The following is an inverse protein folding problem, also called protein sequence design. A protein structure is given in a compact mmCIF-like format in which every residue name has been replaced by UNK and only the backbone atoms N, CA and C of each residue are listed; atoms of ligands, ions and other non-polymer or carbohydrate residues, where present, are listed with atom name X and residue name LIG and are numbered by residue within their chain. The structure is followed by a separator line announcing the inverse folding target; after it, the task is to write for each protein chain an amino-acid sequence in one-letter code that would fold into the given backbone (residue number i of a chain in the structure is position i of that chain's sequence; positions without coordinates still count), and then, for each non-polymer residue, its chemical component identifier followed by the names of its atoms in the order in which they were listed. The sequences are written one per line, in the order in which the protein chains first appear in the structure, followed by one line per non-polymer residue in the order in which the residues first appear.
data_IF_919939479410
#
_entry.id   IF_919939479410
#
_cell.length_a   1.000
_cell.length_b   1.000
_cell.length_c   1.000
_cell.angle_alpha   90.00
_cell.angle_beta   90.00
_cell.angle_gamma   90.00
#
_symmetry.space_group_name_H-M   'P 1'
#
loop_
_entity.id
_entity.type
_entity.pdbx_description
1 polymer ?
2 non-polymer ?
3 non-polymer ?
4 non-polymer ?
5 water ?
#
# COMPACT_ATOMS: atom_id res chain seq x y z
N UNK A 4 -7.90 20.31 9.34
CA UNK A 4 -7.77 18.98 9.93
C UNK A 4 -7.20 19.09 11.35
N UNK A 5 -7.87 18.47 12.32
CA UNK A 5 -7.58 18.72 13.74
C UNK A 5 -6.41 17.89 14.26
N UNK A 6 -6.46 16.57 14.04
CA UNK A 6 -5.36 15.72 14.46
C UNK A 6 -4.02 16.25 13.97
N UNK A 7 -4.03 16.94 12.82
CA UNK A 7 -2.83 17.42 12.17
C UNK A 7 -2.37 18.77 12.70
N UNK A 8 -3.30 19.69 12.93
CA UNK A 8 -2.96 20.90 13.67
C UNK A 8 -2.38 20.55 15.03
N UNK A 9 -3.02 19.63 15.75
CA UNK A 9 -2.48 19.22 17.04
C UNK A 9 -1.11 18.59 16.89
N UNK A 10 -0.82 18.02 15.73
CA UNK A 10 0.49 17.42 15.53
C UNK A 10 1.53 18.47 15.19
N UNK A 11 1.13 19.48 14.42
CA UNK A 11 2.00 20.62 14.18
C UNK A 11 2.42 21.26 15.49
N UNK A 12 1.47 21.45 16.40
CA UNK A 12 1.78 22.09 17.69
C UNK A 12 2.69 21.21 18.54
N UNK A 13 2.52 19.89 18.48
CA UNK A 13 3.43 19.00 19.20
C UNK A 13 4.86 19.15 18.69
N UNK A 14 5.02 19.32 17.38
CA UNK A 14 6.37 19.43 16.81
C UNK A 14 7.04 20.73 17.24
N UNK A 15 6.29 21.82 17.24
CA UNK A 15 6.83 23.10 17.69
C UNK A 15 7.10 23.11 19.19
N UNK A 16 6.30 22.37 19.98
CA UNK A 16 6.56 22.27 21.41
C UNK A 16 7.90 21.63 21.66
N UNK A 17 8.33 20.72 20.78
CA UNK A 17 9.62 20.08 20.91
C UNK A 17 10.64 20.76 20.01
N UNK A 18 10.30 21.95 19.51
CA UNK A 18 11.27 22.84 18.91
C UNK A 18 11.59 22.61 17.45
N UNK A 19 10.68 22.00 16.68
CA UNK A 19 10.91 21.74 15.26
C UNK A 19 10.28 22.85 14.45
N UNK A 20 11.13 23.57 13.63
CA UNK A 20 10.66 24.63 12.77
C UNK A 20 10.25 24.09 11.40
N UNK A 21 9.28 24.73 10.76
CA UNK A 21 8.95 24.38 9.38
C UNK A 21 9.99 24.85 8.39
N UNK A 22 10.15 24.09 7.31
CA UNK A 22 10.98 24.48 6.18
C UNK A 22 10.09 24.69 4.95
N UNK A 23 10.51 25.60 4.08
CA UNK A 23 9.81 25.89 2.85
C UNK A 23 10.57 25.35 1.65
N UNK A 24 9.81 24.82 0.69
CA UNK A 24 10.36 24.21 -0.52
C UNK A 24 9.57 24.74 -1.71
N UNK A 25 10.21 24.76 -2.87
CA UNK A 25 9.63 25.28 -4.09
C UNK A 25 9.55 24.15 -5.11
N UNK A 26 8.72 24.38 -6.11
CA UNK A 26 8.45 23.37 -7.10
C UNK A 26 9.75 22.79 -7.66
N UNK A 27 9.74 21.49 -7.90
CA UNK A 27 10.82 20.67 -8.45
C UNK A 27 11.91 20.35 -7.44
N UNK A 28 11.88 20.93 -6.23
CA UNK A 28 12.83 20.54 -5.20
C UNK A 28 12.48 19.19 -4.60
N UNK A 29 13.50 18.49 -4.11
CA UNK A 29 13.33 17.23 -3.39
C UNK A 29 13.43 17.48 -1.89
N UNK A 30 12.35 17.16 -1.16
CA UNK A 30 12.38 17.17 0.30
C UNK A 30 13.27 16.06 0.85
N UNK A 31 13.19 14.85 0.27
CA UNK A 31 14.18 13.83 0.53
C UNK A 31 14.50 13.13 -0.78
N UNK A 32 15.65 12.45 -0.82
CA UNK A 32 16.11 11.81 -2.04
C UNK A 32 16.64 10.42 -1.74
N UNK A 33 16.75 9.63 -2.80
CA UNK A 33 17.10 8.22 -2.71
C UNK A 33 18.58 7.96 -2.43
N UNK A 34 19.45 8.97 -2.47
CA UNK A 34 20.89 8.77 -2.29
C UNK A 34 21.38 9.15 -0.90
N UNK A 35 20.55 9.82 -0.12
CA UNK A 35 20.95 10.26 1.21
C UNK A 35 21.01 9.05 2.17
N UNK A 36 22.10 8.86 2.92
CA UNK A 36 22.10 7.79 3.92
C UNK A 36 21.13 8.03 5.08
N UNK A 37 20.85 9.28 5.42
CA UNK A 37 19.96 9.61 6.52
C UNK A 37 18.53 9.57 6.00
N UNK A 38 17.65 8.87 6.73
CA UNK A 38 16.24 8.81 6.42
C UNK A 38 15.43 9.72 7.36
N UNK A 39 14.25 10.13 6.89
CA UNK A 39 13.50 11.18 7.56
C UNK A 39 12.02 10.86 7.65
N UNK A 40 11.40 11.47 8.64
CA UNK A 40 9.96 11.67 8.69
C UNK A 40 9.64 13.09 8.22
N UNK A 41 8.82 13.18 7.18
CA UNK A 41 8.32 14.43 6.65
C UNK A 41 6.88 14.63 7.11
N UNK A 42 6.65 15.66 7.90
CA UNK A 42 5.27 16.11 8.13
C UNK A 42 5.00 17.19 7.09
N UNK A 43 4.35 16.79 6.01
CA UNK A 43 3.97 17.71 4.95
C UNK A 43 2.75 18.48 5.43
N UNK A 44 2.93 19.77 5.65
CA UNK A 44 1.87 20.56 6.22
C UNK A 44 1.02 21.21 5.14
N UNK A 45 1.65 21.74 4.10
CA UNK A 45 0.94 22.47 3.05
C UNK A 45 1.63 22.25 1.72
N UNK A 46 0.85 22.00 0.68
CA UNK A 46 1.36 21.82 -0.67
C UNK A 46 1.15 20.40 -1.18
N UNK A 47 1.64 20.17 -2.39
CA UNK A 47 1.46 18.92 -3.11
C UNK A 47 2.82 18.37 -3.51
N UNK A 48 3.03 17.08 -3.26
CA UNK A 48 4.29 16.41 -3.60
C UNK A 48 3.99 15.13 -4.38
N UNK A 49 5.05 14.56 -4.98
CA UNK A 49 4.95 13.23 -5.57
C UNK A 49 6.17 12.40 -5.21
N UNK A 50 5.90 11.11 -4.97
CA UNK A 50 6.94 10.13 -4.73
C UNK A 50 7.43 9.60 -6.06
N UNK A 51 8.74 9.65 -6.30
CA UNK A 51 9.29 9.21 -7.57
C UNK A 51 10.36 8.15 -7.35
N UNK A 52 10.57 7.35 -8.39
CA UNK A 52 11.61 6.34 -8.46
C UNK A 52 12.35 6.49 -9.78
N UNK A 53 13.55 5.94 -9.83
CA UNK A 53 14.34 5.90 -11.07
C UNK A 53 14.69 4.44 -11.37
N UNK A 54 14.42 4.02 -12.60
CA UNK A 54 14.84 2.70 -13.05
C UNK A 54 16.27 2.76 -13.57
N UNK A 55 16.87 1.59 -13.74
CA UNK A 55 18.30 1.52 -14.09
C UNK A 55 18.60 2.01 -15.48
N UNK A 56 17.68 2.61 -16.23
CA UNK A 56 17.99 3.26 -17.50
C UNK A 56 17.74 4.76 -17.46
N UNK A 57 17.51 5.34 -16.28
CA UNK A 57 17.38 6.77 -16.13
C UNK A 57 15.96 7.30 -16.17
N UNK A 58 14.95 6.46 -16.34
CA UNK A 58 13.58 6.92 -16.50
C UNK A 58 12.94 7.16 -15.13
N UNK A 59 12.26 8.31 -14.99
CA UNK A 59 11.56 8.69 -13.77
C UNK A 59 10.16 8.09 -13.75
N UNK A 60 9.81 7.39 -12.67
CA UNK A 60 8.47 6.86 -12.46
C UNK A 60 7.78 7.66 -11.36
N UNK A 61 6.56 8.12 -11.62
CA UNK A 61 5.71 8.71 -10.59
C UNK A 61 4.94 7.60 -9.89
N UNK A 62 5.08 7.50 -8.58
CA UNK A 62 4.45 6.41 -7.84
C UNK A 62 3.25 6.82 -7.02
N UNK A 63 3.26 8.02 -6.45
CA UNK A 63 2.24 8.35 -5.46
C UNK A 63 2.24 9.86 -5.31
N UNK A 64 1.05 10.44 -5.09
CA UNK A 64 0.90 11.84 -4.80
C UNK A 64 0.47 12.02 -3.35
N UNK A 65 1.01 13.06 -2.70
CA UNK A 65 0.62 13.42 -1.33
C UNK A 65 0.34 14.90 -1.25
N UNK A 66 -0.67 15.27 -0.46
CA UNK A 66 -0.96 16.67 -0.19
C UNK A 66 -0.98 16.92 1.31
N UNK A 67 -0.65 18.15 1.69
CA UNK A 67 -0.65 18.46 3.12
C UNK A 67 -2.06 18.61 3.64
N UNK A 68 -2.38 18.14 4.85
CA UNK A 68 -1.42 17.59 5.80
C UNK A 68 -1.30 16.08 5.66
N UNK A 69 -0.08 15.56 5.74
CA UNK A 69 0.15 14.11 5.67
C UNK A 69 1.56 13.86 6.14
N UNK A 70 1.84 12.59 6.40
CA UNK A 70 3.12 12.14 6.92
C UNK A 70 3.73 11.15 5.92
N UNK A 71 4.97 11.40 5.52
CA UNK A 71 5.68 10.51 4.60
C UNK A 71 7.01 10.14 5.27
N UNK A 72 7.27 8.86 5.45
CA UNK A 72 8.48 8.42 6.14
C UNK A 72 9.36 7.64 5.18
N UNK A 73 10.61 8.10 5.00
CA UNK A 73 11.52 7.47 4.04
C UNK A 73 12.30 6.33 4.64
N UNK A 74 12.22 6.13 5.96
CA UNK A 74 12.92 5.04 6.61
C UNK A 74 12.00 4.32 7.58
N UNK A 75 12.36 3.06 7.85
CA UNK A 75 11.62 2.23 8.81
C UNK A 75 11.84 2.76 10.23
N UNK A 76 10.77 2.73 11.02
CA UNK A 76 10.83 3.43 12.31
C UNK A 76 11.77 2.72 13.28
N UNK A 77 12.01 1.43 13.09
CA UNK A 77 12.85 0.66 14.02
C UNK A 77 14.29 0.59 13.52
N UNK A 78 14.51 0.11 12.31
CA UNK A 78 15.88 0.02 11.79
C UNK A 78 16.42 1.35 11.31
N UNK A 79 15.57 2.30 10.93
CA UNK A 79 15.96 3.61 10.42
C UNK A 79 16.55 3.56 9.02
N UNK A 80 16.44 2.43 8.33
CA UNK A 80 16.97 2.24 6.98
C UNK A 80 15.87 2.43 5.94
N UNK A 81 16.28 2.63 4.69
CA UNK A 81 15.35 3.03 3.64
C UNK A 81 14.20 2.04 3.48
N UNK A 82 13.00 2.57 3.27
CA UNK A 82 11.87 1.74 2.85
C UNK A 82 11.85 1.53 1.35
N UNK A 83 12.77 2.13 0.61
CA UNK A 83 12.81 2.06 -0.84
C UNK A 83 13.51 3.27 -1.41
N UNK A 84 13.99 3.12 -2.65
CA UNK A 84 14.79 4.18 -3.28
C UNK A 84 13.85 5.18 -3.92
N UNK A 85 13.44 6.14 -3.10
CA UNK A 85 12.41 7.10 -3.45
C UNK A 85 12.91 8.51 -3.21
N UNK A 86 12.35 9.42 -3.98
CA UNK A 86 12.48 10.85 -3.79
C UNK A 86 11.08 11.44 -3.61
N UNK A 87 11.01 12.54 -2.85
CA UNK A 87 9.77 13.28 -2.64
C UNK A 87 9.94 14.66 -3.26
N UNK A 88 9.24 14.88 -4.37
CA UNK A 88 9.39 16.06 -5.22
C UNK A 88 8.19 16.99 -5.06
N UNK A 89 8.44 18.30 -4.96
CA UNK A 89 7.36 19.26 -4.79
C UNK A 89 6.78 19.60 -6.16
N UNK A 90 5.47 19.56 -6.28
CA UNK A 90 4.85 19.92 -7.56
C UNK A 90 3.93 21.13 -7.48
N UNK A 91 3.47 21.53 -6.30
CA UNK A 91 2.89 22.86 -6.16
C UNK A 91 4.02 23.90 -6.24
N UNK A 92 3.63 25.18 -6.28
CA UNK A 92 4.63 26.23 -6.38
C UNK A 92 5.49 26.28 -5.13
N UNK A 93 4.85 26.16 -3.96
CA UNK A 93 5.53 26.07 -2.68
C UNK A 93 4.95 24.90 -1.89
N UNK A 94 5.74 24.41 -0.95
CA UNK A 94 5.27 23.49 0.08
C UNK A 94 5.90 23.87 1.39
N UNK A 95 5.23 23.53 2.48
CA UNK A 95 5.74 23.68 3.83
C UNK A 95 5.80 22.34 4.52
N UNK A 96 6.96 21.98 5.07
CA UNK A 96 7.10 20.68 5.70
C UNK A 96 7.99 20.77 6.93
N UNK A 97 7.69 19.94 7.91
CA UNK A 97 8.60 19.68 9.02
C UNK A 97 9.41 18.43 8.71
N UNK A 98 10.72 18.50 8.91
CA UNK A 98 11.64 17.46 8.47
C UNK A 98 12.35 16.93 9.71
N UNK A 99 12.09 15.68 10.05
CA UNK A 99 12.57 15.09 11.31
C UNK A 99 13.41 13.86 11.00
N UNK A 100 14.61 13.80 11.57
CA UNK A 100 15.39 12.57 11.53
C UNK A 100 14.58 11.42 12.11
N UNK A 101 14.75 10.24 11.49
CA UNK A 101 13.87 9.12 11.80
C UNK A 101 13.99 8.69 13.27
N UNK A 102 15.21 8.61 13.79
CA UNK A 102 15.37 8.21 15.19
C UNK A 102 14.61 9.12 16.13
N UNK A 103 14.53 10.41 15.83
CA UNK A 103 13.87 11.35 16.72
C UNK A 103 12.36 11.18 16.71
N UNK A 104 11.80 10.58 15.67
CA UNK A 104 10.37 10.35 15.65
C UNK A 104 9.97 9.32 16.71
N UNK A 105 10.75 8.24 16.86
CA UNK A 105 10.46 7.28 17.92
C UNK A 105 10.28 8.00 19.25
N UNK A 106 11.25 8.82 19.63
CA UNK A 106 11.20 9.50 20.91
C UNK A 106 9.89 10.28 21.05
N UNK A 107 9.55 11.06 20.04
CA UNK A 107 8.36 11.90 20.14
C UNK A 107 7.09 11.05 20.21
N UNK A 108 6.97 10.05 19.34
CA UNK A 108 5.76 9.23 19.37
C UNK A 108 5.68 8.40 20.65
N UNK A 109 6.83 7.98 21.19
CA UNK A 109 6.86 7.16 22.39
C UNK A 109 6.25 7.85 23.60
N UNK A 110 6.17 9.18 23.58
CA UNK A 110 5.78 9.93 24.77
C UNK A 110 4.41 10.56 24.66
N UNK A 111 3.74 10.44 23.50
CA UNK A 111 2.36 10.89 23.36
C UNK A 111 1.58 9.89 22.52
N UNK A 112 0.57 9.26 23.13
CA UNK A 112 -0.20 8.23 22.44
C UNK A 112 -1.12 8.83 21.39
N UNK A 113 -1.58 10.06 21.58
CA UNK A 113 -2.49 10.67 20.60
C UNK A 113 -1.80 10.83 19.26
N UNK A 114 -0.55 11.27 19.28
CA UNK A 114 0.17 11.58 18.05
C UNK A 114 0.82 10.35 17.45
N UNK A 115 1.09 9.33 18.26
CA UNK A 115 1.43 8.03 17.70
C UNK A 115 0.28 7.48 16.87
N UNK A 116 -0.94 7.55 17.40
CA UNK A 116 -2.10 7.06 16.67
C UNK A 116 -2.32 7.85 15.39
N UNK A 117 -2.08 9.16 15.43
CA UNK A 117 -2.27 9.98 14.24
C UNK A 117 -1.32 9.56 13.13
N UNK A 118 -0.06 9.28 13.45
CA UNK A 118 0.88 8.87 12.41
C UNK A 118 0.56 7.47 11.95
N UNK A 119 0.35 6.55 12.91
CA UNK A 119 -0.04 5.19 12.61
C UNK A 119 -1.19 5.17 11.60
N UNK A 120 -2.19 5.99 11.85
CA UNK A 120 -3.35 6.01 10.98
C UNK A 120 -3.06 6.58 9.59
N UNK A 121 -2.00 7.39 9.41
CA UNK A 121 -1.67 7.79 8.05
C UNK A 121 -1.10 6.64 7.25
N UNK A 122 -0.34 5.76 7.90
CA UNK A 122 0.08 4.53 7.23
C UNK A 122 -1.13 3.68 6.87
N UNK A 123 -2.12 3.60 7.76
CA UNK A 123 -3.30 2.79 7.48
C UNK A 123 -4.06 3.34 6.28
N UNK A 124 -4.14 4.67 6.17
CA UNK A 124 -4.75 5.30 4.99
C UNK A 124 -3.99 4.97 3.71
N UNK A 125 -2.66 4.98 3.74
CA UNK A 125 -1.87 4.62 2.57
C UNK A 125 -2.15 3.19 2.16
N UNK A 126 -2.09 2.26 3.11
CA UNK A 126 -2.29 0.85 2.78
C UNK A 126 -3.66 0.65 2.13
N UNK A 127 -4.71 1.17 2.76
CA UNK A 127 -6.06 0.97 2.22
C UNK A 127 -6.23 1.72 0.90
N UNK A 128 -5.59 2.88 0.77
CA UNK A 128 -5.65 3.62 -0.48
C UNK A 128 -5.11 2.78 -1.63
N UNK A 129 -3.92 2.20 -1.47
CA UNK A 129 -3.35 1.38 -2.54
C UNK A 129 -4.20 0.17 -2.85
N UNK A 130 -4.84 -0.40 -1.84
CA UNK A 130 -5.68 -1.56 -2.09
C UNK A 130 -6.89 -1.17 -2.93
N UNK A 131 -7.49 -0.02 -2.61
CA UNK A 131 -8.66 0.43 -3.35
C UNK A 131 -8.31 0.76 -4.82
N UNK A 132 -7.20 1.44 -5.04
CA UNK A 132 -6.73 1.73 -6.38
C UNK A 132 -6.51 0.46 -7.17
N UNK A 133 -5.83 -0.51 -6.58
CA UNK A 133 -5.62 -1.80 -7.23
C UNK A 133 -6.94 -2.46 -7.58
N UNK A 134 -7.88 -2.47 -6.64
CA UNK A 134 -9.20 -3.06 -6.91
C UNK A 134 -9.83 -2.37 -8.11
N UNK A 135 -9.80 -1.04 -8.16
CA UNK A 135 -10.43 -0.31 -9.26
C UNK A 135 -9.69 -0.57 -10.58
N UNK A 136 -8.36 -0.59 -10.55
CA UNK A 136 -7.62 -0.93 -11.75
C UNK A 136 -7.93 -2.35 -12.21
N UNK A 137 -7.98 -3.28 -11.27
CA UNK A 137 -8.30 -4.67 -11.59
C UNK A 137 -9.63 -4.77 -12.31
N UNK A 138 -10.59 -3.89 -12.01
CA UNK A 138 -11.91 -3.97 -12.63
C UNK A 138 -11.97 -3.17 -13.94
N UNK A 139 -11.55 -1.91 -13.94
CA UNK A 139 -11.75 -1.03 -15.08
C UNK A 139 -10.44 -0.54 -15.70
N UNK A 140 -9.33 -1.19 -15.41
CA UNK A 140 -8.09 -0.77 -16.05
C UNK A 140 -7.77 0.69 -15.77
N UNK A 141 -7.11 1.32 -16.73
CA UNK A 141 -6.61 2.68 -16.53
C UNK A 141 -7.74 3.70 -16.44
N UNK A 142 -8.92 3.38 -16.99
CA UNK A 142 -10.08 4.24 -16.79
C UNK A 142 -10.46 4.33 -15.32
N UNK A 143 -10.41 3.20 -14.61
CA UNK A 143 -10.65 3.22 -13.17
C UNK A 143 -9.63 4.04 -12.41
N UNK A 144 -8.35 3.86 -12.73
CA UNK A 144 -7.31 4.68 -12.12
C UNK A 144 -7.55 6.17 -12.37
N UNK A 145 -7.87 6.54 -13.61
CA UNK A 145 -8.00 7.95 -13.94
C UNK A 145 -9.26 8.54 -13.32
N UNK A 146 -10.38 7.82 -13.41
CA UNK A 146 -11.59 8.27 -12.75
C UNK A 146 -11.36 8.44 -11.26
N UNK A 147 -10.54 7.58 -10.67
CA UNK A 147 -10.29 7.64 -9.24
C UNK A 147 -9.46 8.84 -8.85
N UNK A 148 -8.47 9.16 -9.67
CA UNK A 148 -7.68 10.35 -9.38
C UNK A 148 -8.52 11.61 -9.50
N UNK A 149 -9.38 11.69 -10.52
CA UNK A 149 -10.28 12.82 -10.66
C UNK A 149 -11.31 12.86 -9.53
N UNK A 150 -11.78 11.69 -9.11
CA UNK A 150 -12.73 11.67 -7.99
C UNK A 150 -12.09 12.22 -6.73
N UNK A 151 -10.84 11.85 -6.45
CA UNK A 151 -10.21 12.35 -5.24
C UNK A 151 -9.95 13.86 -5.35
N UNK A 152 -9.55 14.33 -6.54
CA UNK A 152 -9.44 15.78 -6.73
C UNK A 152 -10.76 16.48 -6.47
N UNK A 153 -11.85 15.91 -7.00
CA UNK A 153 -13.17 16.51 -6.83
C UNK A 153 -13.52 16.65 -5.36
N UNK A 154 -13.34 15.56 -4.59
CA UNK A 154 -13.74 15.59 -3.19
C UNK A 154 -12.84 16.51 -2.38
N UNK A 155 -11.58 16.63 -2.75
CA UNK A 155 -10.63 17.39 -1.94
C UNK A 155 -10.67 18.87 -2.29
N UNK A 156 -10.73 19.20 -3.58
CA UNK A 156 -10.66 20.57 -4.05
C UNK A 156 -11.98 21.09 -4.61
N UNK A 157 -13.03 20.28 -4.59
CA UNK A 157 -14.26 20.64 -5.28
C UNK A 157 -15.15 21.55 -4.46
N UNK A 158 -15.86 22.42 -5.18
CA UNK A 158 -16.77 23.40 -4.62
C UNK A 158 -18.01 23.43 -5.50
N UNK A 159 -19.19 23.21 -4.92
CA UNK A 159 -20.41 23.24 -5.72
C UNK A 159 -20.64 24.64 -6.26
N UNK A 160 -21.04 24.72 -7.53
CA UNK A 160 -21.37 25.98 -8.18
C UNK A 160 -22.48 25.70 -9.19
N UNK A 161 -23.06 26.76 -9.78
CA UNK A 161 -24.11 26.53 -10.79
C UNK A 161 -23.62 25.79 -12.02
N UNK A 162 -22.34 25.96 -12.38
CA UNK A 162 -21.75 25.23 -13.50
C UNK A 162 -21.27 23.82 -13.11
N UNK A 163 -21.50 23.38 -11.88
CA UNK A 163 -21.03 22.08 -11.46
C UNK A 163 -20.07 22.18 -10.30
N UNK A 164 -19.29 21.13 -10.08
CA UNK A 164 -18.30 21.10 -9.01
C UNK A 164 -17.03 21.72 -9.58
N UNK A 165 -16.74 22.95 -9.21
CA UNK A 165 -15.50 23.60 -9.64
C UNK A 165 -14.30 23.02 -8.90
N UNK A 166 -13.25 22.70 -9.65
CA UNK A 166 -11.99 22.27 -9.03
C UNK A 166 -11.17 23.53 -8.77
N UNK A 167 -10.96 23.84 -7.49
CA UNK A 167 -10.26 25.05 -7.10
C UNK A 167 -8.78 24.73 -6.91
N UNK A 168 -8.13 24.52 -8.05
CA UNK A 168 -6.71 24.24 -8.12
C UNK A 168 -6.23 24.95 -9.37
N UNK A 169 -5.14 25.70 -9.26
CA UNK A 169 -4.72 26.49 -10.41
C UNK A 169 -4.47 25.54 -11.57
N UNK A 170 -4.61 26.07 -12.79
CA UNK A 170 -4.43 25.22 -13.94
C UNK A 170 -2.99 24.74 -14.06
N UNK A 171 -2.04 25.44 -13.44
CA UNK A 171 -0.66 24.97 -13.32
C UNK A 171 -0.62 23.56 -12.75
N UNK A 172 -0.95 23.45 -11.45
CA UNK A 172 -0.86 22.18 -10.75
C UNK A 172 -1.79 21.15 -11.36
N UNK A 173 -2.86 21.60 -12.03
CA UNK A 173 -3.72 20.69 -12.78
C UNK A 173 -3.01 20.09 -13.99
N UNK A 174 -2.01 20.80 -14.55
CA UNK A 174 -1.27 20.23 -15.65
C UNK A 174 -0.22 19.23 -15.19
N UNK A 175 0.43 19.50 -14.04
CA UNK A 175 1.42 18.60 -13.48
C UNK A 175 0.84 17.24 -13.10
N UNK A 176 -0.45 17.03 -13.34
CA UNK A 176 -1.08 15.74 -13.11
C UNK A 176 -2.23 15.50 -14.10
N UNK A 186 0.60 8.97 -22.10
CA UNK A 186 0.20 8.99 -23.51
C UNK A 186 -1.22 8.46 -23.70
N UNK A 187 -1.42 7.19 -23.35
CA UNK A 187 -2.77 6.66 -23.28
C UNK A 187 -3.59 7.33 -22.17
N UNK A 188 -2.92 8.04 -21.25
CA UNK A 188 -3.64 8.82 -20.24
C UNK A 188 -4.31 10.03 -20.88
N UNK A 189 -3.56 10.78 -21.69
CA UNK A 189 -4.11 11.98 -22.31
C UNK A 189 -5.36 11.65 -23.09
N UNK A 190 -5.40 10.47 -23.71
CA UNK A 190 -6.60 10.05 -24.44
C UNK A 190 -7.77 9.85 -23.50
N UNK A 191 -7.54 9.15 -22.39
CA UNK A 191 -8.62 8.89 -21.44
C UNK A 191 -9.19 10.22 -20.94
N UNK A 192 -8.31 11.12 -20.52
CA UNK A 192 -8.75 12.40 -20.00
C UNK A 192 -9.58 13.15 -21.04
N UNK A 193 -9.10 13.23 -22.28
CA UNK A 193 -9.84 13.97 -23.29
C UNK A 193 -11.18 13.32 -23.61
N UNK A 194 -11.30 12.00 -23.46
CA UNK A 194 -12.60 11.38 -23.70
C UNK A 194 -13.60 11.76 -22.61
N UNK A 195 -13.14 11.84 -21.37
CA UNK A 195 -13.98 12.36 -20.29
C UNK A 195 -14.40 13.79 -20.56
N UNK A 196 -13.50 14.61 -21.12
CA UNK A 196 -13.87 15.97 -21.47
C UNK A 196 -14.89 15.97 -22.59
N UNK A 197 -14.61 15.21 -23.64
CA UNK A 197 -15.51 15.13 -24.78
C UNK A 197 -16.90 14.70 -24.35
N UNK A 198 -16.98 13.80 -23.36
CA UNK A 198 -18.28 13.32 -22.89
C UNK A 198 -18.86 14.18 -21.78
N UNK A 199 -18.23 15.32 -21.47
CA UNK A 199 -18.75 16.30 -20.52
C UNK A 199 -18.82 15.75 -19.10
N UNK A 200 -17.94 14.80 -18.74
CA UNK A 200 -17.78 14.45 -17.34
C UNK A 200 -17.14 15.61 -16.60
N UNK A 201 -16.14 16.23 -17.23
CA UNK A 201 -15.43 17.39 -16.72
C UNK A 201 -15.32 18.37 -17.88
N UNK A 202 -15.43 19.66 -17.59
CA UNK A 202 -15.69 20.64 -18.63
C UNK A 202 -14.87 21.91 -18.36
N UNK A 203 -14.28 22.45 -19.41
CA UNK A 203 -13.63 23.74 -19.35
C UNK A 203 -14.66 24.84 -19.55
N UNK A 204 -14.68 25.82 -18.66
CA UNK A 204 -15.55 26.97 -18.84
C UNK A 204 -14.95 28.16 -18.11
N UNK A 205 -14.84 29.26 -18.84
CA UNK A 205 -14.43 30.52 -18.25
C UNK A 205 -13.19 30.34 -17.40
N UNK A 206 -12.19 29.68 -17.97
CA UNK A 206 -10.85 29.55 -17.41
C UNK A 206 -10.75 28.58 -16.23
N UNK A 207 -11.81 27.84 -15.90
CA UNK A 207 -11.76 26.87 -14.83
C UNK A 207 -12.34 25.54 -15.31
N UNK A 208 -12.16 24.49 -14.50
CA UNK A 208 -12.68 23.17 -14.79
C UNK A 208 -13.75 22.75 -13.78
N UNK A 209 -14.80 22.11 -14.28
CA UNK A 209 -15.98 21.76 -13.51
C UNK A 209 -16.33 20.30 -13.74
N UNK A 210 -16.52 19.56 -12.66
CA UNK A 210 -17.04 18.20 -12.79
C UNK A 210 -18.55 18.26 -12.88
N UNK A 211 -19.07 17.82 -14.02
CA UNK A 211 -20.50 17.85 -14.25
C UNK A 211 -21.14 16.48 -14.19
N UNK A 212 -20.35 15.41 -14.12
CA UNK A 212 -20.91 14.06 -13.98
C UNK A 212 -20.14 13.32 -12.87
N UNK A 213 -20.39 13.69 -11.62
CA UNK A 213 -19.76 12.98 -10.51
C UNK A 213 -20.17 11.51 -10.48
N UNK A 214 -21.40 11.19 -10.87
CA UNK A 214 -21.83 9.79 -10.85
C UNK A 214 -20.98 8.91 -11.75
N UNK A 215 -20.52 9.44 -12.88
CA UNK A 215 -19.67 8.66 -13.77
C UNK A 215 -18.34 8.30 -13.09
N UNK A 216 -17.72 9.28 -12.43
CA UNK A 216 -16.48 9.00 -11.71
C UNK A 216 -16.71 7.94 -10.63
N UNK A 217 -17.80 8.06 -9.89
CA UNK A 217 -18.10 7.10 -8.84
C UNK A 217 -18.33 5.72 -9.41
N UNK A 218 -18.90 5.65 -10.61
CA UNK A 218 -19.22 4.36 -11.20
C UNK A 218 -17.96 3.56 -11.49
N UNK A 219 -16.93 4.22 -12.01
CA UNK A 219 -15.74 3.52 -12.48
C UNK A 219 -14.61 3.47 -11.46
N UNK A 220 -14.74 4.19 -10.35
CA UNK A 220 -13.77 4.12 -9.25
C UNK A 220 -14.51 3.82 -7.96
N UNK A 221 -15.28 2.73 -7.93
CA UNK A 221 -16.17 2.50 -6.79
C UNK A 221 -15.44 2.18 -5.51
N UNK A 222 -14.28 1.55 -5.60
CA UNK A 222 -13.60 1.17 -4.38
C UNK A 222 -12.83 2.35 -3.79
N UNK A 223 -12.31 3.24 -4.62
CA UNK A 223 -11.76 4.48 -4.11
C UNK A 223 -12.84 5.41 -3.55
N UNK A 224 -14.05 5.37 -4.12
CA UNK A 224 -15.16 6.13 -3.55
C UNK A 224 -15.49 5.62 -2.15
N UNK A 225 -15.50 4.30 -1.97
CA UNK A 225 -15.71 3.71 -0.66
C UNK A 225 -14.59 4.08 0.31
N UNK A 226 -13.34 4.06 -0.17
CA UNK A 226 -12.21 4.46 0.65
C UNK A 226 -12.38 5.87 1.17
N UNK A 227 -12.74 6.81 0.31
CA UNK A 227 -12.98 8.17 0.78
C UNK A 227 -14.11 8.23 1.79
N UNK A 228 -15.19 7.50 1.54
CA UNK A 228 -16.29 7.48 2.50
C UNK A 228 -15.83 6.97 3.86
N UNK A 229 -14.97 5.96 3.86
CA UNK A 229 -14.56 5.30 5.11
C UNK A 229 -13.45 6.07 5.81
N UNK A 230 -12.55 6.67 5.01
CA UNK A 230 -11.40 7.41 5.51
C UNK A 230 -11.70 8.87 5.81
N UNK A 231 -12.57 9.51 5.03
CA UNK A 231 -12.85 10.96 5.20
C UNK A 231 -14.35 11.19 5.08
N UNK A 232 -15.14 10.69 6.02
CA UNK A 232 -16.61 10.70 5.82
C UNK A 232 -17.22 12.08 5.71
N UNK A 233 -16.68 13.07 6.41
CA UNK A 233 -17.29 14.40 6.38
C UNK A 233 -17.05 15.08 5.04
N UNK A 234 -15.85 14.90 4.49
CA UNK A 234 -15.56 15.46 3.18
C UNK A 234 -16.35 14.75 2.10
N UNK A 235 -16.37 13.41 2.14
CA UNK A 235 -17.21 12.65 1.22
C UNK A 235 -18.64 13.15 1.25
N UNK A 236 -19.15 13.45 2.44
CA UNK A 236 -20.56 13.79 2.59
C UNK A 236 -20.93 15.10 1.95
N UNK A 237 -20.00 16.06 1.94
CA UNK A 237 -20.28 17.37 1.35
C UNK A 237 -20.87 17.25 -0.06
N UNK A 238 -20.27 16.43 -0.90
CA UNK A 238 -20.65 16.33 -2.30
C UNK A 238 -21.52 15.15 -2.60
N UNK A 239 -22.01 14.44 -1.59
CA UNK A 239 -22.93 13.34 -1.82
C UNK A 239 -24.26 13.61 -1.12
N UNK B 4 12.06 -15.62 13.47
CA UNK B 4 11.92 -14.17 13.40
C UNK B 4 11.86 -13.56 14.80
N UNK B 5 12.97 -12.91 15.19
CA UNK B 5 13.15 -12.46 16.56
C UNK B 5 12.00 -11.56 17.03
N UNK B 6 11.72 -10.48 16.30
CA UNK B 6 10.76 -9.50 16.84
C UNK B 6 9.32 -10.01 16.76
N UNK B 7 9.05 -11.00 15.91
CA UNK B 7 7.76 -11.66 15.94
C UNK B 7 7.56 -12.41 17.26
N UNK B 8 8.55 -13.20 17.66
CA UNK B 8 8.43 -13.93 18.93
C UNK B 8 8.26 -12.99 20.10
N UNK B 9 9.00 -11.88 20.12
CA UNK B 9 8.83 -10.90 21.19
C UNK B 9 7.41 -10.36 21.24
N UNK B 10 6.75 -10.22 20.09
CA UNK B 10 5.38 -9.71 20.10
C UNK B 10 4.41 -10.80 20.58
N UNK B 11 4.63 -12.05 20.16
CA UNK B 11 3.85 -13.16 20.71
C UNK B 11 3.89 -13.14 22.24
N UNK B 12 5.08 -13.07 22.82
CA UNK B 12 5.18 -13.04 24.27
C UNK B 12 4.36 -11.89 24.86
N UNK B 13 4.49 -10.69 24.29
CA UNK B 13 3.72 -9.57 24.81
C UNK B 13 2.25 -9.90 24.90
N UNK B 14 1.70 -10.47 23.83
CA UNK B 14 0.26 -10.73 23.80
C UNK B 14 -0.12 -11.79 24.82
N UNK B 15 0.60 -12.91 24.85
CA UNK B 15 0.25 -13.98 25.77
C UNK B 15 0.34 -13.50 27.22
N UNK B 16 1.45 -12.87 27.58
CA UNK B 16 1.60 -12.20 28.87
C UNK B 16 0.39 -11.36 29.27
N UNK B 17 -0.31 -10.79 28.30
CA UNK B 17 -1.48 -9.96 28.57
C UNK B 17 -2.78 -10.71 28.36
N UNK B 18 -2.72 -12.04 28.31
CA UNK B 18 -3.92 -12.84 28.25
C UNK B 18 -4.60 -12.75 26.90
N UNK B 19 -3.81 -12.90 25.83
CA UNK B 19 -4.34 -13.04 24.48
C UNK B 19 -3.86 -14.38 23.96
N UNK B 20 -4.80 -15.27 23.66
CA UNK B 20 -4.64 -16.67 23.31
C UNK B 20 -4.56 -16.86 21.79
N UNK B 21 -3.69 -17.73 21.30
CA UNK B 21 -3.74 -18.08 19.88
C UNK B 21 -5.02 -18.83 19.54
N UNK B 22 -5.47 -18.64 18.30
CA UNK B 22 -6.66 -19.30 17.77
C UNK B 22 -6.29 -20.02 16.49
N UNK B 23 -6.85 -21.20 16.30
CA UNK B 23 -6.57 -22.00 15.12
C UNK B 23 -7.73 -21.86 14.14
N UNK B 24 -7.38 -21.75 12.87
CA UNK B 24 -8.34 -21.61 11.78
C UNK B 24 -7.97 -22.59 10.68
N UNK B 25 -8.96 -23.09 9.97
CA UNK B 25 -8.66 -23.98 8.87
C UNK B 25 -8.98 -23.31 7.54
N UNK B 26 -8.46 -23.92 6.48
CA UNK B 26 -8.63 -23.44 5.12
C UNK B 26 -10.09 -23.03 4.88
N UNK B 27 -10.25 -21.85 4.28
CA UNK B 27 -11.52 -21.29 3.81
C UNK B 27 -12.23 -20.47 4.89
N UNK B 28 -11.81 -20.55 6.15
CA UNK B 28 -12.44 -19.73 7.17
C UNK B 28 -12.03 -18.26 7.01
N UNK B 29 -12.90 -17.37 7.48
CA UNK B 29 -12.65 -15.94 7.47
C UNK B 29 -12.26 -15.50 8.88
N UNK B 30 -11.02 -15.04 9.05
CA UNK B 30 -10.57 -14.57 10.35
C UNK B 30 -11.29 -13.28 10.73
N UNK B 31 -11.54 -12.41 9.75
CA UNK B 31 -12.49 -11.32 9.91
C UNK B 31 -13.22 -11.16 8.59
N UNK B 32 -14.38 -10.54 8.60
CA UNK B 32 -15.24 -10.47 7.42
C UNK B 32 -15.75 -9.05 7.19
N UNK B 33 -16.18 -8.79 5.96
CA UNK B 33 -16.58 -7.47 5.48
C UNK B 33 -17.97 -7.03 5.95
N UNK B 34 -18.73 -7.89 6.63
CA UNK B 34 -20.08 -7.54 7.10
C UNK B 34 -20.12 -7.30 8.60
N UNK B 35 -19.00 -7.46 9.29
CA UNK B 35 -18.97 -7.38 10.73
C UNK B 35 -18.81 -5.92 11.15
N UNK B 36 -19.65 -5.40 12.04
CA UNK B 36 -19.45 -4.02 12.51
C UNK B 36 -18.31 -3.86 13.51
N UNK B 37 -17.83 -4.94 14.10
CA UNK B 37 -16.66 -4.88 14.99
C UNK B 37 -15.39 -5.09 14.17
N UNK B 38 -14.37 -4.26 14.42
CA UNK B 38 -13.10 -4.36 13.72
C UNK B 38 -12.01 -4.86 14.66
N UNK B 39 -10.99 -5.46 14.07
CA UNK B 39 -9.99 -6.21 14.81
C UNK B 39 -8.58 -5.88 14.34
N UNK B 40 -7.62 -6.17 15.23
CA UNK B 40 -6.22 -6.34 14.87
C UNK B 40 -5.89 -7.83 14.91
N UNK B 41 -5.36 -8.34 13.81
CA UNK B 41 -4.99 -9.75 13.67
C UNK B 41 -3.48 -9.87 13.66
N UNK B 42 -2.94 -10.59 14.64
CA UNK B 42 -1.55 -11.01 14.56
C UNK B 42 -1.51 -12.43 14.00
N UNK B 43 -1.25 -12.53 12.72
CA UNK B 43 -1.14 -13.80 12.04
C UNK B 43 0.21 -14.39 12.37
N UNK B 44 0.24 -15.42 13.21
CA UNK B 44 1.53 -15.98 13.63
C UNK B 44 2.05 -17.00 12.65
N UNK B 45 1.16 -17.82 12.11
CA UNK B 45 1.56 -18.91 11.24
C UNK B 45 0.45 -19.19 10.24
N UNK B 46 0.81 -19.54 9.01
CA UNK B 46 -0.17 -19.79 7.98
C UNK B 46 -0.11 -18.76 6.86
N UNK B 47 -0.93 -19.00 5.84
CA UNK B 47 -1.05 -18.09 4.69
C UNK B 47 -2.50 -17.68 4.53
N UNK B 48 -2.72 -16.37 4.31
CA UNK B 48 -4.03 -15.81 4.15
C UNK B 48 -4.07 -14.91 2.92
N UNK B 49 -5.29 -14.56 2.49
CA UNK B 49 -5.50 -13.56 1.46
C UNK B 49 -6.61 -12.61 1.86
N UNK B 50 -6.44 -11.35 1.48
CA UNK B 50 -7.46 -10.33 1.68
C UNK B 50 -8.38 -10.32 0.46
N UNK B 51 -9.69 -10.42 0.69
CA UNK B 51 -10.65 -10.41 -0.40
C UNK B 51 -11.71 -9.35 -0.19
N UNK B 52 -12.35 -9.01 -1.29
CA UNK B 52 -13.52 -8.15 -1.34
C UNK B 52 -14.55 -8.87 -2.19
N UNK B 53 -15.79 -8.94 -1.73
CA UNK B 53 -16.84 -9.70 -2.40
C UNK B 53 -17.93 -8.72 -2.80
N UNK B 54 -18.16 -8.61 -4.12
CA UNK B 54 -19.14 -7.68 -4.66
C UNK B 54 -20.56 -8.19 -4.46
N UNK B 55 -21.52 -7.29 -4.73
CA UNK B 55 -22.94 -7.62 -4.64
C UNK B 55 -23.30 -8.82 -5.50
N UNK B 56 -22.81 -8.83 -6.74
CA UNK B 56 -23.06 -9.93 -7.67
C UNK B 56 -22.35 -11.22 -7.28
N UNK B 57 -21.53 -11.19 -6.24
CA UNK B 57 -20.87 -12.39 -5.75
C UNK B 57 -19.44 -12.59 -6.23
N UNK B 58 -18.94 -11.75 -7.13
CA UNK B 58 -17.59 -11.96 -7.63
C UNK B 58 -16.58 -11.64 -6.53
N UNK B 59 -15.58 -12.51 -6.39
CA UNK B 59 -14.59 -12.44 -5.34
C UNK B 59 -13.30 -11.88 -5.93
N UNK B 60 -12.82 -10.77 -5.38
CA UNK B 60 -11.56 -10.17 -5.82
C UNK B 60 -10.48 -10.43 -4.78
N UNK B 61 -9.35 -10.96 -5.24
CA UNK B 61 -8.22 -11.26 -4.35
C UNK B 61 -7.27 -10.07 -4.37
N UNK B 62 -7.11 -9.43 -3.22
CA UNK B 62 -6.41 -8.16 -3.12
C UNK B 62 -4.99 -8.28 -2.63
N UNK B 63 -4.69 -9.22 -1.75
CA UNK B 63 -3.35 -9.23 -1.16
C UNK B 63 -3.19 -10.54 -0.41
N UNK B 64 -1.94 -10.99 -0.31
CA UNK B 64 -1.60 -12.23 0.37
C UNK B 64 -0.63 -11.94 1.49
N UNK B 65 -0.80 -12.66 2.61
CA UNK B 65 0.03 -12.51 3.80
C UNK B 65 0.42 -13.89 4.32
N UNK B 66 1.65 -14.01 4.82
CA UNK B 66 2.09 -15.18 5.57
C UNK B 66 2.50 -14.77 6.98
N UNK B 67 2.30 -15.68 7.92
CA UNK B 67 2.76 -15.41 9.26
C UNK B 67 4.28 -15.36 9.27
N UNK B 68 4.88 -14.53 10.12
CA UNK B 68 4.20 -13.61 11.01
C UNK B 68 3.92 -12.25 10.35
N UNK B 69 2.73 -11.69 10.57
CA UNK B 69 2.35 -10.40 10.02
C UNK B 69 1.19 -9.87 10.85
N UNK B 70 0.88 -8.59 10.65
CA UNK B 70 -0.22 -7.93 11.35
C UNK B 70 -1.17 -7.33 10.31
N UNK B 71 -2.47 -7.55 10.50
CA UNK B 71 -3.50 -7.03 9.61
C UNK B 71 -4.58 -6.41 10.48
N UNK B 72 -4.86 -5.12 10.27
CA UNK B 72 -5.88 -4.44 11.02
C UNK B 72 -7.04 -4.09 10.11
N UNK B 73 -8.25 -4.52 10.49
CA UNK B 73 -9.45 -4.28 9.70
C UNK B 73 -10.07 -2.92 9.98
N UNK B 74 -9.61 -2.22 11.02
CA UNK B 74 -10.17 -0.93 11.36
C UNK B 74 -9.06 0.07 11.64
N UNK B 75 -9.40 1.36 11.52
CA UNK B 75 -8.45 2.42 11.85
C UNK B 75 -8.23 2.46 13.36
N UNK B 76 -6.97 2.68 13.76
CA UNK B 76 -6.64 2.57 15.16
C UNK B 76 -7.29 3.67 15.97
N UNK B 77 -7.58 4.81 15.35
CA UNK B 77 -8.14 5.93 16.09
C UNK B 77 -9.67 5.87 16.11
N UNK B 78 -10.31 5.81 14.95
CA UNK B 78 -11.77 5.77 14.89
C UNK B 78 -12.35 4.39 15.19
N UNK B 79 -11.58 3.33 15.02
CA UNK B 79 -12.01 1.95 15.17
C UNK B 79 -12.98 1.51 14.06
N UNK B 80 -13.22 2.33 13.05
CA UNK B 80 -14.10 1.94 11.96
C UNK B 80 -13.30 1.31 10.81
N UNK B 81 -14.05 0.72 9.88
CA UNK B 81 -13.47 -0.12 8.84
C UNK B 81 -12.52 0.67 7.95
N UNK B 82 -11.42 0.03 7.56
CA UNK B 82 -10.51 0.60 6.56
C UNK B 82 -10.92 0.22 5.15
N UNK B 83 -11.93 -0.61 4.99
CA UNK B 83 -12.38 -1.13 3.72
C UNK B 83 -13.14 -2.42 3.94
N UNK B 84 -14.03 -2.74 3.00
CA UNK B 84 -14.92 -3.90 3.18
C UNK B 84 -14.19 -5.15 2.75
N UNK B 85 -13.44 -5.73 3.69
CA UNK B 85 -12.49 -6.80 3.39
C UNK B 85 -12.74 -8.02 4.28
N UNK B 86 -12.39 -9.20 3.74
CA UNK B 86 -12.30 -10.46 4.46
C UNK B 86 -10.84 -10.92 4.51
N UNK B 87 -10.49 -11.65 5.55
CA UNK B 87 -9.17 -12.29 5.65
C UNK B 87 -9.39 -13.80 5.61
N UNK B 88 -9.13 -14.42 4.47
CA UNK B 88 -9.44 -15.83 4.26
C UNK B 88 -8.20 -16.69 4.40
N UNK B 89 -8.32 -17.82 5.13
CA UNK B 89 -7.21 -18.74 5.30
C UNK B 89 -7.09 -19.61 4.06
N UNK B 90 -5.89 -19.65 3.48
CA UNK B 90 -5.67 -20.48 2.31
C UNK B 90 -4.68 -21.61 2.55
N UNK B 91 -3.90 -21.59 3.62
CA UNK B 91 -3.16 -22.77 4.04
C UNK B 91 -4.13 -23.74 4.74
N UNK B 92 -3.70 -24.98 4.98
CA UNK B 92 -4.62 -25.92 5.60
C UNK B 92 -4.98 -25.49 7.02
N UNK B 93 -4.01 -24.98 7.76
CA UNK B 93 -4.22 -24.45 9.08
C UNK B 93 -3.55 -23.09 9.17
N UNK B 94 -4.08 -22.23 10.04
CA UNK B 94 -3.37 -21.01 10.40
C UNK B 94 -3.64 -20.69 11.84
N UNK B 95 -2.71 -19.98 12.46
CA UNK B 95 -2.76 -19.57 13.85
C UNK B 95 -2.73 -18.05 13.92
N UNK B 96 -3.64 -17.47 14.70
CA UNK B 96 -3.72 -16.02 14.76
C UNK B 96 -4.22 -15.57 16.13
N UNK B 97 -3.70 -14.44 16.58
CA UNK B 97 -4.23 -13.73 17.74
C UNK B 97 -5.18 -12.66 17.23
N UNK B 98 -6.37 -12.59 17.84
CA UNK B 98 -7.46 -11.77 17.34
C UNK B 98 -7.86 -10.80 18.44
N UNK B 99 -7.64 -9.50 18.21
CA UNK B 99 -7.82 -8.48 19.24
C UNK B 99 -8.84 -7.46 18.76
N UNK B 100 -9.87 -7.20 19.56
CA UNK B 100 -10.76 -6.09 19.27
C UNK B 100 -9.95 -4.80 19.28
N UNK B 101 -10.28 -3.88 18.35
CA UNK B 101 -9.43 -2.69 18.18
C UNK B 101 -9.40 -1.87 19.46
N UNK B 102 -10.57 -1.61 20.05
CA UNK B 102 -10.62 -0.88 21.31
C UNK B 102 -9.70 -1.50 22.36
N UNK B 103 -9.82 -2.82 22.57
CA UNK B 103 -8.96 -3.50 23.54
C UNK B 103 -7.49 -3.33 23.18
N UNK B 104 -7.17 -3.23 21.89
CA UNK B 104 -5.77 -3.09 21.50
C UNK B 104 -5.17 -1.80 22.04
N UNK B 105 -5.91 -0.70 21.98
CA UNK B 105 -5.35 0.58 22.39
C UNK B 105 -4.96 0.54 23.86
N UNK B 106 -5.83 -0.01 24.72
CA UNK B 106 -5.51 -0.16 26.13
C UNK B 106 -4.19 -0.88 26.35
N UNK B 107 -3.65 -1.54 25.33
CA UNK B 107 -2.37 -2.23 25.43
C UNK B 107 -1.25 -1.53 24.67
N UNK B 108 -1.40 -1.33 23.35
CA UNK B 108 -0.29 -0.85 22.51
C UNK B 108 0.28 0.46 23.06
N UNK B 109 -0.44 1.07 24.01
CA UNK B 109 0.06 2.28 24.66
C UNK B 109 1.21 1.97 25.61
N UNK B 110 0.93 1.15 26.63
CA UNK B 110 1.87 0.91 27.73
C UNK B 110 3.24 0.47 27.25
N UNK B 111 3.35 0.12 25.96
CA UNK B 111 4.60 -0.38 25.41
C UNK B 111 5.03 0.41 24.20
N UNK B 112 6.30 0.76 24.16
CA UNK B 112 6.89 1.42 23.00
C UNK B 112 7.28 0.40 21.93
N UNK B 113 8.05 -0.61 22.33
CA UNK B 113 8.63 -1.55 21.36
C UNK B 113 7.54 -2.24 20.52
N UNK B 114 6.42 -2.61 21.15
CA UNK B 114 5.41 -3.40 20.45
C UNK B 114 4.53 -2.52 19.58
N UNK B 115 4.23 -1.30 20.02
CA UNK B 115 3.65 -0.34 19.09
C UNK B 115 4.49 -0.31 17.80
N UNK B 116 5.81 -0.22 17.95
CA UNK B 116 6.72 0.01 16.83
C UNK B 116 6.77 -1.19 15.90
N UNK B 117 6.66 -2.40 16.45
CA UNK B 117 6.69 -3.57 15.59
C UNK B 117 5.53 -3.52 14.59
N UNK B 118 4.34 -3.14 15.05
CA UNK B 118 3.18 -3.08 14.17
C UNK B 118 3.31 -1.92 13.19
N UNK B 119 3.68 -0.75 13.71
CA UNK B 119 4.04 0.39 12.86
C UNK B 119 4.90 -0.02 11.68
N UNK B 120 6.03 -0.68 11.94
CA UNK B 120 6.96 -0.99 10.85
C UNK B 120 6.38 -2.03 9.90
N UNK B 121 5.48 -2.90 10.37
CA UNK B 121 4.85 -3.84 9.44
C UNK B 121 4.00 -3.09 8.43
N UNK B 122 3.23 -2.10 8.89
CA UNK B 122 2.47 -1.28 7.95
C UNK B 122 3.40 -0.59 6.95
N UNK B 123 4.55 -0.11 7.44
CA UNK B 123 5.52 0.50 6.52
C UNK B 123 5.96 -0.48 5.44
N UNK B 124 6.26 -1.73 5.84
CA UNK B 124 6.68 -2.76 4.87
C UNK B 124 5.61 -2.98 3.82
N UNK B 125 4.37 -2.93 4.25
CA UNK B 125 3.24 -3.19 3.37
C UNK B 125 3.03 -2.06 2.38
N UNK B 126 3.14 -0.81 2.85
CA UNK B 126 3.07 0.34 1.97
C UNK B 126 4.11 0.24 0.86
N UNK B 127 5.36 -0.05 1.25
CA UNK B 127 6.43 -0.13 0.28
C UNK B 127 6.30 -1.37 -0.60
N UNK B 128 5.71 -2.45 -0.08
CA UNK B 128 5.49 -3.65 -0.88
C UNK B 128 4.57 -3.33 -2.07
N UNK B 129 3.43 -2.68 -1.82
CA UNK B 129 2.50 -2.38 -2.90
C UNK B 129 3.11 -1.40 -3.90
N UNK B 130 3.93 -0.46 -3.43
CA UNK B 130 4.56 0.47 -4.36
C UNK B 130 5.57 -0.24 -5.26
N UNK B 131 6.30 -1.21 -4.71
CA UNK B 131 7.27 -1.94 -5.52
C UNK B 131 6.57 -2.82 -6.56
N UNK B 132 5.50 -3.50 -6.16
CA UNK B 132 4.75 -4.30 -7.14
C UNK B 132 4.20 -3.42 -8.25
N UNK B 133 3.75 -2.21 -7.91
CA UNK B 133 3.21 -1.28 -8.90
C UNK B 133 4.28 -0.83 -9.86
N UNK B 134 5.43 -0.45 -9.33
CA UNK B 134 6.57 -0.08 -10.17
C UNK B 134 6.93 -1.20 -11.13
N UNK B 135 7.02 -2.44 -10.65
CA UNK B 135 7.40 -3.54 -11.55
C UNK B 135 6.34 -3.76 -12.60
N UNK B 136 5.07 -3.61 -12.22
CA UNK B 136 4.00 -3.81 -13.19
C UNK B 136 3.98 -2.68 -14.21
N UNK B 137 4.31 -1.46 -13.78
CA UNK B 137 4.34 -0.34 -14.71
C UNK B 137 5.40 -0.53 -15.79
N UNK B 138 6.53 -1.11 -15.43
CA UNK B 138 7.64 -1.29 -16.36
C UNK B 138 7.48 -2.55 -17.20
N UNK B 139 7.31 -3.71 -16.56
CA UNK B 139 7.36 -5.00 -17.23
C UNK B 139 5.98 -5.66 -17.36
N UNK B 140 4.92 -4.95 -17.04
CA UNK B 140 3.58 -5.50 -17.19
C UNK B 140 3.39 -6.82 -16.44
N UNK B 141 2.59 -7.70 -17.04
CA UNK B 141 2.23 -8.95 -16.37
C UNK B 141 3.43 -9.87 -16.17
N UNK B 142 4.44 -9.79 -17.03
CA UNK B 142 5.66 -10.56 -16.77
C UNK B 142 6.30 -10.11 -15.45
N UNK B 143 6.41 -8.80 -15.25
CA UNK B 143 6.91 -8.31 -13.97
C UNK B 143 6.14 -8.87 -12.78
N UNK B 144 4.81 -8.79 -12.84
CA UNK B 144 4.00 -9.28 -11.73
C UNK B 144 4.29 -10.74 -11.45
N UNK B 145 4.29 -11.57 -12.50
CA UNK B 145 4.48 -13.01 -12.29
C UNK B 145 5.90 -13.30 -11.81
N UNK B 146 6.88 -12.62 -12.39
CA UNK B 146 8.25 -12.80 -11.93
C UNK B 146 8.39 -12.41 -10.47
N UNK B 147 7.79 -11.28 -10.07
CA UNK B 147 7.87 -10.88 -8.68
C UNK B 147 7.27 -11.91 -7.75
N UNK B 148 6.15 -12.51 -8.16
CA UNK B 148 5.51 -13.52 -7.34
C UNK B 148 6.39 -14.75 -7.20
N UNK B 149 6.93 -15.25 -8.31
CA UNK B 149 7.87 -16.36 -8.24
C UNK B 149 9.10 -16.00 -7.42
N UNK B 150 9.62 -14.77 -7.59
CA UNK B 150 10.73 -14.32 -6.75
C UNK B 150 10.40 -14.45 -5.27
N UNK B 151 9.25 -13.91 -4.86
CA UNK B 151 8.78 -14.06 -3.49
C UNK B 151 8.80 -15.52 -3.07
N UNK B 152 8.14 -16.37 -3.84
CA UNK B 152 8.10 -17.79 -3.52
C UNK B 152 9.50 -18.35 -3.33
N UNK B 153 10.41 -18.02 -4.25
CA UNK B 153 11.76 -18.55 -4.19
C UNK B 153 12.47 -18.13 -2.91
N UNK B 154 12.37 -16.85 -2.54
CA UNK B 154 13.07 -16.38 -1.35
C UNK B 154 12.50 -17.01 -0.08
N UNK B 155 11.18 -17.13 0.00
CA UNK B 155 10.53 -17.53 1.24
C UNK B 155 10.48 -19.05 1.38
N UNK B 156 10.24 -19.76 0.28
CA UNK B 156 9.96 -21.18 0.33
C UNK B 156 10.94 -22.03 -0.46
N UNK B 157 12.00 -21.44 -1.01
CA UNK B 157 12.92 -22.20 -1.84
C UNK B 157 13.81 -23.11 -1.01
N UNK B 158 14.05 -24.31 -1.55
CA UNK B 158 15.05 -25.26 -1.04
C UNK B 158 15.97 -25.63 -2.18
N UNK B 159 17.27 -25.74 -1.89
CA UNK B 159 18.24 -26.09 -2.91
C UNK B 159 18.20 -27.60 -3.19
N UNK B 160 17.97 -27.95 -4.45
CA UNK B 160 18.01 -29.34 -4.92
C UNK B 160 18.82 -29.38 -6.20
N UNK B 161 19.13 -30.58 -6.70
CA UNK B 161 19.85 -30.66 -7.98
C UNK B 161 19.01 -30.27 -9.19
N UNK B 162 17.69 -30.22 -9.06
CA UNK B 162 16.83 -29.78 -10.15
C UNK B 162 16.62 -28.27 -10.17
N UNK B 163 17.34 -27.53 -9.32
CA UNK B 163 17.17 -26.10 -9.18
C UNK B 163 16.69 -25.75 -7.78
N UNK B 164 16.10 -24.58 -7.60
CA UNK B 164 15.51 -24.21 -6.31
C UNK B 164 14.05 -24.65 -6.34
N UNK B 165 13.71 -25.62 -5.50
CA UNK B 165 12.37 -26.18 -5.48
C UNK B 165 11.48 -25.31 -4.60
N UNK B 166 10.34 -24.88 -5.15
CA UNK B 166 9.35 -24.16 -4.37
C UNK B 166 8.62 -25.19 -3.51
N UNK B 167 8.83 -25.14 -2.20
CA UNK B 167 8.24 -26.15 -1.31
C UNK B 167 6.88 -25.67 -0.82
N UNK B 168 5.95 -25.58 -1.77
CA UNK B 168 4.52 -25.44 -1.48
C UNK B 168 3.78 -26.56 -2.20
N UNK B 169 2.82 -27.17 -1.49
CA UNK B 169 2.14 -28.37 -1.96
C UNK B 169 0.92 -28.04 -2.81
N UNK B 170 0.08 -27.11 -2.34
CA UNK B 170 -1.22 -26.84 -2.96
C UNK B 170 -1.16 -25.75 -4.01
N UNK B 171 0.04 -25.29 -4.37
CA UNK B 171 0.16 -24.13 -5.25
C UNK B 171 -0.46 -24.41 -6.60
N UNK B 172 -1.43 -23.59 -6.99
CA UNK B 172 -2.13 -23.76 -8.25
C UNK B 172 -1.70 -22.70 -9.23
N UNK B 173 -1.80 -23.03 -10.52
CA UNK B 173 -1.60 -22.03 -11.57
C UNK B 173 -2.56 -20.86 -11.41
N UNK B 174 -3.72 -21.10 -10.82
CA UNK B 174 -4.71 -20.05 -10.60
C UNK B 174 -4.37 -19.19 -9.38
N UNK B 175 -3.96 -19.82 -8.28
CA UNK B 175 -3.56 -19.07 -7.11
C UNK B 175 -2.32 -18.23 -7.38
N UNK B 176 -1.46 -18.69 -8.30
CA UNK B 176 -0.31 -17.88 -8.69
C UNK B 176 -0.73 -16.63 -9.44
N UNK B 177 -1.71 -16.76 -10.35
CA UNK B 177 -2.21 -15.60 -11.06
C UNK B 177 -2.85 -14.58 -10.14
N UNK B 178 -3.76 -15.04 -9.27
CA UNK B 178 -4.40 -14.12 -8.33
C UNK B 178 -3.37 -13.41 -7.46
N UNK B 179 -2.33 -14.13 -7.02
CA UNK B 179 -1.28 -13.52 -6.22
C UNK B 179 -0.45 -12.54 -7.02
N UNK B 180 -0.51 -12.60 -8.36
CA UNK B 180 0.19 -11.67 -9.23
C UNK B 180 -0.76 -10.65 -9.87
N UNK B 181 -2.02 -10.61 -9.43
CA UNK B 181 -2.97 -9.65 -9.94
C UNK B 181 -3.50 -9.95 -11.33
N UNK B 182 -3.39 -11.19 -11.79
CA UNK B 182 -3.87 -11.60 -13.11
C UNK B 182 -4.97 -12.64 -12.90
N UNK B 183 -6.17 -12.34 -13.39
CA UNK B 183 -7.37 -13.09 -13.01
C UNK B 183 -7.73 -14.21 -13.96
N UNK B 184 -7.10 -14.30 -15.13
CA UNK B 184 -7.45 -15.31 -16.13
C UNK B 184 -6.30 -16.27 -16.32
N UNK B 185 -6.60 -17.58 -16.28
CA UNK B 185 -5.59 -18.61 -16.43
C UNK B 185 -4.93 -18.58 -17.81
N UNK B 186 -5.54 -17.92 -18.79
CA UNK B 186 -4.94 -17.83 -20.12
C UNK B 186 -3.64 -17.03 -20.06
N UNK B 187 -3.67 -15.84 -19.49
CA UNK B 187 -2.47 -15.02 -19.39
C UNK B 187 -1.39 -15.72 -18.58
N UNK B 188 -1.78 -16.36 -17.47
CA UNK B 188 -0.81 -17.01 -16.59
C UNK B 188 -0.11 -18.15 -17.32
N UNK B 189 -0.87 -19.01 -17.99
CA UNK B 189 -0.27 -20.13 -18.70
C UNK B 189 0.60 -19.66 -19.85
N UNK B 190 0.17 -18.61 -20.56
CA UNK B 190 1.02 -18.04 -21.61
C UNK B 190 2.39 -17.65 -21.07
N UNK B 191 2.41 -16.88 -19.98
CA UNK B 191 3.66 -16.41 -19.42
C UNK B 191 4.42 -17.57 -18.77
N UNK B 192 3.71 -18.47 -18.08
CA UNK B 192 4.38 -19.65 -17.54
C UNK B 192 4.98 -20.48 -18.68
N UNK B 193 4.30 -20.52 -19.82
CA UNK B 193 4.84 -21.26 -20.96
C UNK B 193 6.18 -20.69 -21.39
N UNK B 194 6.24 -19.37 -21.63
CA UNK B 194 7.49 -18.77 -22.05
C UNK B 194 8.59 -19.01 -21.02
N UNK B 195 8.25 -18.97 -19.72
CA UNK B 195 9.28 -19.11 -18.69
C UNK B 195 9.92 -20.50 -18.77
N UNK B 196 9.10 -21.55 -18.81
CA UNK B 196 9.63 -22.88 -19.07
C UNK B 196 10.40 -22.90 -20.38
N UNK B 197 9.85 -22.25 -21.41
CA UNK B 197 10.46 -22.29 -22.74
C UNK B 197 11.81 -21.60 -22.75
N UNK B 198 11.96 -20.53 -21.98
CA UNK B 198 13.24 -19.86 -21.83
C UNK B 198 14.12 -20.52 -20.77
N UNK B 199 13.65 -21.60 -20.16
CA UNK B 199 14.41 -22.40 -19.19
C UNK B 199 14.46 -21.75 -17.82
N UNK B 200 13.56 -20.80 -17.53
CA UNK B 200 13.58 -20.12 -16.24
C UNK B 200 12.97 -21.00 -15.16
N UNK B 201 11.83 -21.62 -15.47
CA UNK B 201 11.11 -22.47 -14.52
C UNK B 201 10.91 -23.84 -15.15
N UNK B 202 10.79 -24.87 -14.31
CA UNK B 202 10.43 -26.21 -14.76
C UNK B 202 9.49 -26.82 -13.72
N UNK B 203 8.64 -27.74 -14.18
CA UNK B 203 7.65 -28.39 -13.34
C UNK B 203 7.97 -29.88 -13.25
N UNK B 204 8.14 -30.38 -12.03
CA UNK B 204 8.45 -31.77 -11.78
C UNK B 204 7.98 -32.13 -10.39
N UNK B 205 7.36 -33.31 -10.27
CA UNK B 205 7.00 -33.86 -8.96
C UNK B 205 6.06 -32.93 -8.21
N UNK B 206 5.10 -32.36 -8.93
CA UNK B 206 4.05 -31.52 -8.36
C UNK B 206 4.57 -30.17 -7.87
N UNK B 207 5.87 -29.92 -7.90
CA UNK B 207 6.45 -28.69 -7.41
C UNK B 207 7.07 -27.91 -8.57
N UNK B 208 7.21 -26.61 -8.37
CA UNK B 208 7.92 -25.76 -9.31
C UNK B 208 9.38 -25.64 -8.88
N UNK B 209 10.29 -25.81 -9.83
CA UNK B 209 11.71 -25.62 -9.61
C UNK B 209 12.17 -24.40 -10.40
N UNK B 210 12.89 -23.49 -9.73
CA UNK B 210 13.49 -22.34 -10.40
C UNK B 210 14.91 -22.70 -10.79
N UNK B 211 15.28 -22.35 -12.03
CA UNK B 211 16.60 -22.68 -12.54
C UNK B 211 17.35 -21.48 -13.07
N UNK B 212 16.68 -20.33 -13.26
CA UNK B 212 17.34 -19.08 -13.63
C UNK B 212 16.81 -17.97 -12.72
N UNK B 213 17.32 -17.94 -11.49
CA UNK B 213 16.85 -16.95 -10.53
C UNK B 213 17.19 -15.54 -10.99
N UNK B 214 18.34 -15.35 -11.63
CA UNK B 214 18.70 -14.04 -12.15
C UNK B 214 17.61 -13.45 -13.04
N UNK B 215 16.90 -14.29 -13.80
CA UNK B 215 15.90 -13.79 -14.73
C UNK B 215 14.72 -13.16 -13.98
N UNK B 216 14.28 -13.81 -12.91
CA UNK B 216 13.22 -13.23 -12.08
C UNK B 216 13.64 -11.87 -11.53
N UNK B 217 14.87 -11.81 -10.99
CA UNK B 217 15.39 -10.55 -10.48
C UNK B 217 15.38 -9.47 -11.56
N UNK B 218 15.66 -9.84 -12.80
CA UNK B 218 15.72 -8.85 -13.88
C UNK B 218 14.38 -8.20 -14.13
N UNK B 219 13.28 -8.95 -14.02
CA UNK B 219 12.00 -8.40 -14.41
C UNK B 219 11.15 -7.93 -13.22
N UNK B 220 11.56 -8.28 -11.99
CA UNK B 220 10.94 -7.77 -10.77
C UNK B 220 11.95 -6.97 -9.95
N UNK B 221 12.57 -5.95 -10.55
CA UNK B 221 13.72 -5.34 -9.86
C UNK B 221 13.34 -4.53 -8.64
N UNK B 222 12.19 -3.88 -8.64
CA UNK B 222 11.84 -3.09 -7.48
C UNK B 222 11.30 -3.96 -6.36
N UNK B 223 10.68 -5.10 -6.68
CA UNK B 223 10.33 -6.02 -5.61
C UNK B 223 11.58 -6.67 -5.02
N UNK B 224 12.58 -6.96 -5.86
CA UNK B 224 13.83 -7.47 -5.34
C UNK B 224 14.49 -6.44 -4.42
N UNK B 225 14.47 -5.17 -4.83
CA UNK B 225 14.93 -4.07 -3.97
C UNK B 225 14.19 -4.08 -2.64
N UNK B 226 12.86 -4.22 -2.69
CA UNK B 226 12.06 -4.27 -1.48
C UNK B 226 12.51 -5.40 -0.56
N UNK B 227 12.70 -6.59 -1.11
CA UNK B 227 13.20 -7.72 -0.33
C UNK B 227 14.53 -7.39 0.36
N UNK B 228 15.47 -6.87 -0.40
CA UNK B 228 16.77 -6.45 0.17
C UNK B 228 16.59 -5.48 1.32
N UNK B 229 15.75 -4.47 1.14
CA UNK B 229 15.65 -3.39 2.11
C UNK B 229 14.80 -3.76 3.30
N UNK B 230 13.76 -4.56 3.09
CA UNK B 230 12.85 -4.91 4.18
C UNK B 230 13.12 -6.29 4.80
N UNK B 231 13.70 -7.24 4.06
CA UNK B 231 13.92 -8.60 4.56
C UNK B 231 15.35 -9.06 4.29
N UNK B 232 16.35 -8.29 4.72
CA UNK B 232 17.74 -8.58 4.29
C UNK B 232 18.23 -9.97 4.67
N UNK B 233 17.84 -10.49 5.83
CA UNK B 233 18.29 -11.82 6.24
C UNK B 233 17.90 -12.86 5.19
N UNK B 234 16.59 -12.93 4.90
CA UNK B 234 16.04 -13.78 3.87
C UNK B 234 16.72 -13.60 2.51
N UNK B 235 16.57 -12.40 1.95
CA UNK B 235 17.24 -12.00 0.73
C UNK B 235 18.66 -12.53 0.61
N UNK B 236 19.42 -12.51 1.71
CA UNK B 236 20.84 -12.83 1.62
C UNK B 236 21.11 -14.30 1.39
N UNK B 237 20.17 -15.15 1.81
CA UNK B 237 20.24 -16.58 1.53
C UNK B 237 20.54 -16.89 0.08
N UNK B 238 20.02 -16.07 -0.85
CA UNK B 238 20.15 -16.39 -2.27
C UNK B 238 20.77 -15.23 -3.04
N UNK B 239 21.64 -14.45 -2.40
CA UNK B 239 22.37 -13.39 -3.07
C UNK B 239 23.83 -13.37 -2.61
#
# INVERSE_FOLDING_TARGET
GAMNAQAEEFKKYLETNGIKPKQFHKKELIFNQWDPQEYCIFLYDGITKLTSISENGTIMNLQYYKGAFVIMSGFIDTETSVGYYNLEVISEQATAYVIKINELKELLSKNLTHFFYVFQTLQKQVSYSLAKFNDFSINGKLGSICGQLLILTYVYGKETPDGIKITLDNLTMQELGYSSGIAHSSAVSRIISKLKQEKVIVYKNSCFYVQNLDYLKRYAPKLDEWFYLACPATWGKLN
GAMNAQAEEFKKYLETNGIKPKQFHKKELIFNQWDPQEYCIFLYDGITKLTSISENGTIMNLQYYKGAFVIMSGFIDTETSVGYYNLEVISEQATAYVIKINELKELLSKNLTHFFYVFQTLQKQVSYSLAKFNDFSINGKLGSICGQLLILTYVYGKETPDGIKITLDNLTMQELGYSSGIAHSSAVSRIISKLKQEKVIVYKNSCFYVQNLDYLKRYAPKLDEWFYLACPATWGKLN
#
